data_IF_745836659563
#
_entry.id   IF_745836659563
#
_cell.length_a   1.000
_cell.length_b   1.000
_cell.length_c   1.000
_cell.angle_alpha   90.00
_cell.angle_beta   90.00
_cell.angle_gamma   90.00
#
_symmetry.space_group_name_H-M   'P 1'
#
loop_
_entity.id
_entity.type
_entity.pdbx_description
1 polymer ?
#
# COMPACT_ATOMS: atom_id res chain seq x y z
N UNK A 1 13.72 -23.90 -3.40
CA UNK A 1 13.61 -22.82 -3.33
C UNK A 1 12.27 -22.52 -4.12
N UNK A 2 12.18 -23.18 -5.64
CA UNK A 2 10.74 -22.53 -6.34
C UNK A 2 9.63 -22.88 -5.60
N UNK A 3 9.87 -24.35 -5.64
CA UNK A 3 8.56 -25.02 -3.97
C UNK A 3 7.96 -23.98 -3.01
N UNK A 4 8.87 -23.58 -2.39
CA UNK A 4 9.10 -22.74 -1.14
C UNK A 4 8.47 -21.20 -1.77
N UNK A 5 8.84 -20.76 -3.07
CA UNK A 5 8.09 -19.75 -3.97
C UNK A 5 6.41 -19.73 -4.07
N UNK A 6 6.29 -20.65 -4.77
CA UNK A 6 5.02 -21.10 -4.73
C UNK A 6 4.10 -21.25 -4.05
N UNK A 7 4.45 -21.86 -2.27
CA UNK A 7 3.87 -21.79 -1.75
C UNK A 7 3.34 -20.45 -0.89
N UNK A 8 4.55 -19.86 -0.59
CA UNK A 8 4.32 -18.23 -0.45
C UNK A 8 3.65 -17.54 -1.31
N UNK A 9 3.95 -17.55 -2.21
CA UNK A 9 2.87 -16.80 -3.41
C UNK A 9 1.07 -17.11 -2.89
N UNK A 10 0.88 -18.20 -3.27
CA UNK A 10 0.00 -18.81 -2.55
C UNK A 10 -0.83 -18.22 -1.19
N UNK A 11 0.11 -18.32 -0.21
CA UNK A 11 -0.27 -17.95 1.18
C UNK A 11 -0.78 -16.26 1.00
N UNK A 12 0.56 -15.69 0.29
CA UNK A 12 -0.05 -14.40 0.45
C UNK A 12 -1.54 -14.00 -0.71
N UNK A 13 -1.61 -14.32 -1.38
CA UNK A 13 -3.02 -14.33 -1.92
C UNK A 13 -4.11 -15.03 -1.42
N UNK A 14 -4.48 -15.62 -0.75
CA UNK A 14 -5.16 -16.48 0.30
C UNK A 14 -5.59 -15.03 1.31
N UNK A 15 -4.34 -14.65 1.94
CA UNK A 15 -4.58 -13.69 2.84
C UNK A 15 -5.11 -12.36 2.41
N UNK A 16 -4.40 -12.23 1.04
CA UNK A 16 -5.36 -10.84 1.02
C UNK A 16 -6.75 -11.19 0.26
N UNK A 17 -7.44 -12.50 -0.20
CA UNK A 17 -8.65 -12.62 -0.37
C UNK A 17 -9.63 -12.46 1.29
N UNK A 18 -8.66 -12.84 1.99
CA UNK A 18 -9.44 -13.03 3.40
C UNK A 18 -9.44 -11.78 3.93
N UNK A 19 -8.95 -10.46 3.69
CA UNK A 19 -8.24 -9.55 4.10
C UNK A 19 -9.56 -8.46 3.64
N UNK A 20 -9.79 -8.57 1.87
CA UNK A 20 -11.11 -8.10 1.01
C UNK A 20 -12.27 -8.61 1.51
N UNK A 21 -12.30 -9.51 1.85
CA UNK A 21 -13.62 -10.38 2.53
C UNK A 21 -13.99 -9.70 3.71
N UNK A 22 -13.25 -9.53 4.92
CA UNK A 22 -13.49 -9.88 5.91
C UNK A 22 -14.44 -8.07 6.18
N UNK A 23 -14.41 -7.42 5.43
CA UNK A 23 -15.23 -6.42 5.31
C UNK A 23 -16.73 -6.82 4.76
N UNK A 24 -17.03 -8.00 4.41
CA UNK A 24 -17.75 -8.38 3.11
C UNK A 24 -18.87 -8.80 4.68
N UNK A 25 -18.70 -9.31 5.78
CA UNK A 25 -20.31 -9.28 6.80
C UNK A 25 -20.42 -10.86 6.67
N UNK A 26 -19.65 -11.57 6.06
CA UNK A 26 -19.81 -13.11 5.66
C UNK A 26 -20.17 -13.79 7.05
N UNK A 27 -19.17 -13.90 7.79
CA UNK A 27 -18.83 -14.30 9.08
C UNK A 27 -20.68 -14.08 9.82
N UNK A 28 -20.93 -12.46 9.73
CA UNK A 28 -22.13 -12.42 10.75
C UNK A 28 -23.13 -12.55 10.05
N UNK A 29 -23.43 -12.83 8.86
CA UNK A 29 -24.48 -12.97 8.08
C UNK A 29 -24.73 -14.11 8.08
N UNK A 30 -24.06 -15.19 8.41
CA UNK A 30 -24.12 -17.13 8.28
C UNK A 30 -24.50 -16.90 10.18
N UNK A 31 -23.92 -16.05 10.86
CA UNK A 31 -23.97 -16.52 12.40
C UNK A 31 -25.61 -16.14 12.71
N UNK A 32 -26.16 -14.83 12.30
CA UNK A 32 -27.43 -14.35 12.01
C UNK A 32 -28.51 -15.61 11.32
N UNK A 33 -27.80 -16.32 10.71
CA UNK A 33 -28.67 -17.42 9.95
C UNK A 33 -28.81 -18.54 10.95
N UNK A 34 -28.08 -18.47 12.06
CA UNK A 34 -27.67 -19.92 12.79
C UNK A 34 -29.36 -20.29 13.81
N UNK A 35 -30.28 -20.69 13.69
CA UNK A 35 -31.03 -21.16 14.41
C UNK A 35 -31.06 -21.35 15.56
N UNK A 36 -31.87 -20.95 16.57
CA UNK A 36 -31.61 -21.55 18.16
C UNK A 36 -31.09 -20.58 18.64
N UNK A 37 -30.33 -21.45 19.86
CA UNK A 37 -29.37 -20.65 21.24
C UNK A 37 -29.95 -20.49 21.82
N UNK A 38 -29.14 -20.36 22.84
CA UNK A 38 -29.24 -19.60 24.35
C UNK A 38 -27.97 -19.21 24.46
N UNK A 39 -28.24 -18.05 25.14
CA UNK A 39 -26.89 -17.18 25.74
C UNK A 39 -25.99 -17.67 26.33
N UNK A 40 -25.93 -19.03 27.02
CA UNK A 40 -24.48 -19.60 27.45
C UNK A 40 -24.15 -20.89 26.23
N UNK A 41 -25.13 -21.11 25.07
CA UNK A 41 -25.13 -22.02 24.03
C UNK A 41 -25.25 -21.04 23.01
N UNK A 42 -24.77 -20.53 22.62
CA UNK A 42 -25.66 -19.71 20.97
C UNK A 42 -25.16 -20.61 19.71
N UNK A 43 -24.75 -22.10 19.76
CA UNK A 43 -24.50 -22.27 18.86
C UNK A 43 -25.26 -24.25 19.04
N UNK A 44 -25.98 -23.90 19.87
CA UNK A 44 -27.22 -24.98 20.37
C UNK A 44 -27.92 -25.65 19.14
N UNK A 45 -28.66 -24.72 18.50
CA UNK A 45 -28.84 -25.22 17.11
C UNK A 45 -28.62 -25.75 16.16
N UNK A 46 -27.12 -25.89 15.66
CA UNK A 46 -26.51 -26.75 15.26
C UNK A 46 -26.05 -28.20 15.70
N UNK A 47 -25.74 -28.03 17.03
CA UNK A 47 -25.08 -29.30 17.79
C UNK A 47 -27.03 -30.32 17.53
N UNK A 48 -27.97 -29.90 17.44
CA UNK A 48 -28.82 -30.75 17.16
C UNK A 48 -29.50 -31.51 15.85
N UNK A 49 -28.80 -30.44 15.21
CA UNK A 49 -29.68 -31.09 13.57
C UNK A 49 -28.98 -31.76 12.85
N UNK A 50 -29.64 -32.89 12.37
CA UNK A 50 -29.58 -34.42 11.60
C UNK A 50 -28.56 -33.76 10.17
N UNK A 51 -28.05 -34.89 9.48
CA UNK A 51 -27.54 -33.89 8.01
C UNK A 51 -28.34 -33.93 7.41
N UNK A 52 -29.64 -34.43 7.42
CA UNK A 52 -30.48 -33.98 5.95
C UNK A 52 -31.57 -32.52 6.68
N UNK A 53 -31.08 -31.96 7.80
CA UNK A 53 -31.69 -30.67 8.02
C UNK A 53 -30.56 -29.59 7.90
N UNK A 54 -28.97 -30.13 8.29
CA UNK A 54 -27.71 -29.31 8.13
C UNK A 54 -27.68 -29.15 6.61
N UNK A 55 -28.01 -30.05 5.15
CA UNK A 55 -27.91 -29.89 4.18
C UNK A 55 -28.91 -28.53 3.65
N UNK A 56 -30.38 -28.88 4.43
CA UNK A 56 -31.49 -27.89 4.15
C UNK A 56 -31.08 -26.58 4.12
N UNK A 57 -30.39 -26.14 5.51
CA UNK A 57 -30.05 -25.44 6.19
C UNK A 57 -28.93 -24.25 5.32
N UNK A 58 -28.08 -25.33 5.38
CA UNK A 58 -26.78 -24.63 4.17
C UNK A 58 -27.25 -24.59 2.87
N UNK A 59 -28.23 -25.15 2.20
CA UNK A 59 -28.74 -24.69 0.81
C UNK A 59 -29.53 -23.83 1.06
N UNK A 60 -30.65 -23.59 1.89
CA UNK A 60 -32.09 -22.55 1.78
C UNK A 60 -31.84 -21.51 2.35
N UNK A 61 -30.86 -21.65 3.29
CA UNK A 61 -30.53 -20.06 4.29
C UNK A 61 -28.88 -19.51 4.21
N UNK A 62 -27.75 -20.51 4.81
CA UNK A 62 -26.65 -19.93 4.37
C UNK A 62 -26.34 -19.53 3.24
N UNK A 63 -26.27 -20.13 2.27
CA UNK A 63 -26.00 -20.09 0.84
C UNK A 63 -26.54 -19.15 0.22
N UNK A 64 -27.81 -18.37 0.15
CA UNK A 64 -28.32 -16.96 -0.11
C UNK A 64 -28.03 -15.57 0.62
N UNK A 65 -27.47 -16.14 1.95
CA UNK A 65 -27.25 -14.89 2.75
C UNK A 65 -25.41 -14.77 2.39
N UNK A 66 -24.80 -15.61 2.29
CA UNK A 66 -23.63 -15.51 1.76
C UNK A 66 -23.19 -15.14 0.28
N UNK A 67 -24.61 -15.40 -0.54
CA UNK A 67 -24.57 -15.02 -2.31
C UNK A 67 -24.26 -13.19 -2.22
N UNK A 68 -25.63 -12.90 -1.22
CA UNK A 68 -26.00 -11.45 -1.05
C UNK A 68 -25.02 -10.64 -0.67
N UNK A 69 -24.04 -11.56 0.63
CA UNK A 69 -22.66 -10.78 0.63
C UNK A 69 -21.87 -10.50 -0.72
N UNK A 70 -21.23 -11.47 -0.80
CA UNK A 70 -20.69 -11.51 -2.14
C UNK A 70 -21.05 -10.63 -3.22
N UNK A 71 -22.29 -10.52 -4.04
CA UNK A 71 -22.66 -9.80 -4.64
C UNK A 71 -22.50 -7.92 -4.14
N UNK A 72 -22.81 -7.82 -2.98
CA UNK A 72 -22.21 -6.24 -2.66
C UNK A 72 -20.84 -6.20 -2.52
N UNK A 73 -20.18 -7.09 -2.50
CA UNK A 73 -18.58 -7.25 -2.57
C UNK A 73 -18.11 -6.93 -4.23
N UNK A 74 -18.51 -8.14 -5.19
CA UNK A 74 -18.83 -7.24 -6.70
C UNK A 74 -19.13 -5.89 -6.91
N UNK A 75 -19.94 -5.37 -6.44
CA UNK A 75 -20.88 -4.42 -6.86
C UNK A 75 -19.56 -3.29 -5.82
N UNK A 76 -19.07 -2.97 -5.29
CA UNK A 76 -17.82 -2.38 -5.00
C UNK A 76 -16.65 -2.68 -5.54
N UNK A 77 -16.34 -3.78 -5.65
CA UNK A 77 -15.21 -3.83 -6.90
C UNK A 77 -15.50 -3.01 -8.11
N UNK A 78 -16.43 -3.96 -8.99
CA UNK A 78 -16.79 -2.49 -9.96
C UNK A 78 -16.78 -1.30 -10.20
N UNK A 79 -17.47 -0.59 -8.87
CA UNK A 79 -17.47 0.71 -8.52
C UNK A 79 -16.03 1.43 -8.41
N UNK A 80 -15.48 0.91 -7.79
CA UNK A 80 -13.61 1.04 -7.71
C UNK A 80 -13.11 0.99 -9.33
N UNK A 81 -13.13 -0.20 -9.75
CA UNK A 81 -12.22 -0.50 -10.84
C UNK A 81 -13.15 0.82 -11.83
N UNK A 82 -14.34 1.20 -11.95
CA UNK A 82 -14.57 2.16 -12.88
C UNK A 82 -14.02 3.33 -12.47
N UNK A 83 -14.00 4.01 -11.35
CA UNK A 83 -13.64 5.17 -10.47
C UNK A 83 -12.43 5.03 -11.09
N UNK A 84 -11.01 3.75 -11.03
CA UNK A 84 -9.93 3.92 -11.34
C UNK A 84 -10.23 4.20 -13.14
N UNK A 85 -10.95 3.87 -14.08
CA UNK A 85 -10.36 3.96 -15.35
C UNK A 85 -11.43 5.77 -15.29
N UNK A 86 -12.03 6.18 -14.91
CA UNK A 86 -12.46 7.56 -14.80
C UNK A 86 -11.48 8.09 -14.25
N UNK A 87 -10.81 8.27 -13.23
CA UNK A 87 -9.56 8.96 -12.99
C UNK A 87 -8.18 8.92 -13.92
N UNK A 88 -8.11 7.48 -14.43
CA UNK A 88 -7.15 7.50 -15.67
C UNK A 88 -7.54 8.52 -16.84
N UNK A 89 -8.62 8.56 -17.04
CA UNK A 89 -9.17 9.32 -18.11
C UNK A 89 -9.30 10.93 -17.83
N UNK A 90 -9.34 11.49 -16.83
CA UNK A 90 -8.91 12.43 -16.73
C UNK A 90 -8.04 13.34 -16.10
N UNK A 91 -7.38 12.40 -15.83
CA UNK A 91 -5.64 12.18 -15.97
C UNK A 91 -4.93 12.18 -17.23
N UNK A 92 -5.41 12.16 -17.98
CA UNK A 92 -5.02 11.97 -19.80
C UNK A 92 -5.31 13.57 -20.16
N UNK A 93 -6.06 14.24 -19.65
CA UNK A 93 -7.28 15.18 -20.01
C UNK A 93 -6.59 16.88 -19.75
N UNK A 94 -6.31 16.45 -18.33
CA UNK A 94 -6.20 17.12 -17.41
C UNK A 94 -4.39 17.67 -17.11
N UNK A 95 -3.74 17.21 -17.66
CA UNK A 95 -2.40 16.97 -18.08
C UNK A 95 -1.58 18.65 -17.93
N UNK A 96 -1.58 19.34 -16.53
CA UNK A 96 -0.67 20.15 -16.19
C UNK A 96 0.44 19.43 -16.18
N UNK A 97 1.62 20.15 -17.31
CA UNK A 97 2.83 19.08 -18.15
C UNK A 97 4.05 18.95 -16.79
N UNK A 98 3.58 19.90 -15.45
CA UNK A 98 4.86 19.98 -14.59
C UNK A 98 4.82 18.97 -13.65
N UNK A 99 3.63 18.12 -13.63
CA UNK A 99 3.71 17.03 -13.00
C UNK A 99 3.32 15.74 -13.42
N UNK A 100 3.56 15.54 -15.15
CA UNK A 100 3.64 14.56 -15.75
C UNK A 100 5.00 13.35 -15.81
N UNK A 101 5.71 13.53 -15.10
CA UNK A 101 6.80 12.63 -14.51
C UNK A 101 6.26 11.39 -13.90
N UNK A 102 6.01 10.37 -14.14
CA UNK A 102 5.74 8.79 -13.25
C UNK A 102 6.50 9.02 -12.17
N UNK A 103 6.96 9.16 -10.72
CA UNK A 103 7.49 8.96 -10.15
C UNK A 103 7.82 7.51 -10.27
N UNK A 104 9.22 7.39 -10.57
CA UNK A 104 9.69 6.13 -11.36
C UNK A 104 10.32 5.65 -9.73
N UNK A 105 9.71 5.35 -8.50
CA UNK A 105 10.54 4.58 -7.42
C UNK A 105 10.98 3.45 -7.83
N UNK A 106 12.34 3.22 -7.27
CA UNK A 106 13.05 2.33 -7.92
C UNK A 106 12.62 0.92 -7.27
N UNK A 107 12.80 -0.29 -7.49
CA UNK A 107 12.03 -1.61 -7.20
C UNK A 107 12.90 -1.99 -5.84
N UNK A 108 12.27 -2.77 -5.00
CA UNK A 108 12.82 -3.21 -4.03
C UNK A 108 14.31 -3.70 -3.82
N UNK A 109 15.01 -3.86 -5.11
CA UNK A 109 16.53 -4.15 -5.21
C UNK A 109 17.30 -2.57 -5.28
N UNK A 110 16.53 -1.34 -5.72
CA UNK A 110 17.14 -0.02 -5.57
C UNK A 110 17.25 0.35 -4.04
N UNK A 111 15.93 -0.37 -3.61
CA UNK A 111 16.19 0.47 -1.52
C UNK A 111 17.34 -0.55 -1.39
N UNK A 112 17.29 -1.64 -1.21
CA UNK A 112 18.90 -2.74 -1.10
C UNK A 112 20.10 -2.26 -0.88
N UNK A 113 20.21 -1.75 -2.33
CA UNK A 113 21.41 -1.13 -2.85
C UNK A 113 21.43 -0.08 -2.18
N UNK A 114 20.70 1.16 -1.94
CA UNK A 114 20.42 1.86 -1.38
C UNK A 114 21.60 3.37 -2.27
N UNK A 115 21.58 4.65 -2.62
CA UNK A 115 21.76 5.58 -2.53
C UNK A 115 23.05 5.29 -3.59
N UNK A 116 23.87 4.50 -2.70
CA UNK A 116 25.64 4.35 -3.56
C UNK A 116 25.71 3.48 -4.87
N UNK A 117 24.70 2.80 -5.12
CA UNK A 117 24.64 2.21 -6.04
C UNK A 117 24.38 2.69 -7.36
N UNK A 118 23.29 3.69 -6.92
CA UNK A 118 22.67 4.92 -8.34
C UNK A 118 23.96 6.27 -9.05
N UNK A 119 24.43 6.57 -7.25
CA UNK A 119 25.63 7.82 -7.43
C UNK A 119 26.87 7.51 -7.37
N UNK A 120 27.31 6.25 -6.62
CA UNK A 120 28.89 5.64 -6.61
C UNK A 120 28.73 6.20 -5.07
N UNK A 121 30.06 5.40 -4.68
CA UNK A 121 30.32 5.80 -3.13
C UNK A 121 31.29 7.68 -3.15
N UNK A 122 30.83 8.84 -2.16
CA UNK A 122 31.03 9.43 -2.25
C UNK A 122 32.75 9.60 -2.61
N UNK A 123 33.75 10.54 -2.39
CA UNK A 123 35.00 10.69 -2.69
C UNK A 123 35.42 10.94 -1.42
N UNK A 124 36.63 10.07 -0.98
CA UNK A 124 36.64 10.07 0.57
C UNK A 124 37.46 11.16 0.77
N UNK A 125 37.92 11.68 -0.16
CA UNK A 125 38.61 13.13 0.38
C UNK A 125 37.48 14.61 0.20
N UNK A 126 37.03 14.27 1.56
CA UNK A 126 36.29 15.40 2.06
C UNK A 126 36.49 16.69 2.16
N UNK A 127 38.04 16.96 3.21
CA UNK A 127 38.47 18.44 3.18
C UNK A 127 38.50 19.03 1.81
N UNK A 128 39.40 18.18 0.79
CA UNK A 128 40.01 18.66 -0.98
C UNK A 128 38.00 19.12 -1.28
N UNK A 129 37.14 18.19 -1.01
CA UNK A 129 35.79 18.32 -1.51
C UNK A 129 35.13 19.56 -0.96
N UNK A 130 35.12 19.65 -0.01
CA UNK A 130 34.89 20.88 0.84
C UNK A 130 35.16 22.49 0.45
N UNK A 131 36.82 22.66 0.13
CA UNK A 131 37.76 23.47 0.14
C UNK A 131 37.45 23.43 -1.51
N UNK A 132 37.12 22.97 -2.07
CA UNK A 132 37.17 23.50 -3.41
C UNK A 132 35.42 23.92 -3.93
N UNK A 133 34.50 23.18 -3.08
CA UNK A 133 32.96 23.69 -2.88
C UNK A 133 33.01 25.15 -2.63
N UNK A 134 33.70 25.71 -1.07
CA UNK A 134 33.45 26.53 -0.35
C UNK A 134 34.68 27.80 -1.35
N UNK A 135 35.62 27.41 -1.82
CA UNK A 135 36.65 28.72 -2.15
C UNK A 135 36.91 28.27 -3.90
N UNK A 136 36.16 27.51 -4.39
CA UNK A 136 36.54 27.55 -6.17
C UNK A 136 35.44 27.56 -7.13
N UNK A 137 33.93 27.49 -6.28
CA UNK A 137 33.22 27.07 -7.37
C UNK A 137 32.64 28.81 -7.35
N UNK A 138 31.77 29.29 -8.73
CA UNK A 138 31.54 30.37 -9.20
C UNK A 138 30.73 31.78 -8.12
N UNK A 139 30.20 30.96 -6.90
CA UNK A 139 29.76 31.36 -5.98
C UNK A 139 30.42 31.50 -4.49
N UNK A 140 32.13 31.13 -4.97
CA UNK A 140 32.74 31.29 -4.06
C UNK A 140 33.85 32.78 -3.72
N UNK A 141 33.17 33.59 -4.47
CA UNK A 141 33.19 34.83 -5.18
C UNK A 141 31.77 35.98 -4.02
N UNK A 142 30.69 35.28 -4.47
CA UNK A 142 29.38 35.87 -3.98
C UNK A 142 29.64 36.62 -2.28
N UNK A 143 29.36 37.89 -2.70
CA UNK A 143 29.62 38.52 -1.26
C UNK A 143 28.28 38.06 -0.15
N UNK A 144 28.45 37.95 1.58
CA UNK A 144 27.15 37.76 2.21
C UNK A 144 27.67 38.58 3.34
N UNK A 145 26.53 39.33 3.87
CA UNK A 145 26.87 39.78 5.38
C UNK A 145 26.31 38.70 6.37
N UNK A 146 27.39 39.14 7.31
CA UNK A 146 26.74 38.57 8.53
C UNK A 146 25.43 39.44 9.74
N UNK A 147 24.66 39.20 9.69
CA UNK A 147 23.88 40.06 10.31
C UNK A 147 24.18 40.42 12.42
N UNK A 148 25.19 39.76 12.75
CA UNK A 148 25.72 39.93 14.07
C UNK A 148 26.84 40.72 14.44
N UNK A 149 27.80 40.47 12.92
CA UNK A 149 29.07 41.55 13.00
C UNK A 149 29.26 42.79 12.19
N UNK A 150 28.19 42.80 11.05
CA UNK A 150 28.03 43.92 9.91
C UNK A 150 29.41 43.45 8.92
N UNK A 151 29.87 42.38 8.99
CA UNK A 151 31.17 42.24 7.84
C UNK A 151 30.62 41.75 7.01
N UNK A 152 31.06 42.27 5.65
CA UNK A 152 30.48 41.45 4.80
C UNK A 152 31.83 40.85 3.97
N UNK A 153 31.81 39.86 3.37
CA UNK A 153 32.89 38.52 3.22
C UNK A 153 32.36 37.46 2.14
N UNK A 154 33.59 37.04 1.12
CA UNK A 154 33.08 36.06 0.54
C UNK A 154 33.48 34.70 1.14
N UNK A 155 32.90 33.52 0.80
CA UNK A 155 33.45 32.74 1.07
C UNK A 155 34.63 32.06 0.58
N UNK A 156 35.59 32.50 0.32
CA UNK A 156 36.75 32.42 -0.63
C UNK A 156 37.70 32.84 0.65
N UNK A 157 36.80 34.51 1.13
CA UNK A 157 37.74 34.96 1.68
C UNK A 157 37.51 35.04 3.46
N UNK A 158 36.27 34.50 3.83
CA UNK A 158 36.24 34.19 5.24
C UNK A 158 37.40 33.34 5.61
#
# INVERSE_FOLDING_TARGET
FEAFKGLFERELEVSRKQHGLAGAGLVRAVAECVPGGRSEAPLEGLETMSCGEMDAFCSGTVLPAVKRCLERVQERLRNEARKRRESEVTSKEAGNAKYRGVATFGGLQDFYKGIAAKIGLPNPRLMEGMEAEHCQRGDAEAEFSSGNYGTTTTPAAE
#
